data_IF_358284962362
#
_entry.id   IF_358284962362
#
_cell.length_a   1.000
_cell.length_b   1.000
_cell.length_c   1.000
_cell.angle_alpha   90.00
_cell.angle_beta   90.00
_cell.angle_gamma   90.00
#
_symmetry.space_group_name_H-M   'P 1'
#
loop_
_entity.id
_entity.type
_entity.pdbx_description
1 polymer ?
#
# COMPACT_ATOMS: atom_id res chain seq x y z
N UNK A 1 -14.35 1.60 -21.60
CA UNK A 1 -13.75 3.13 -21.57
C UNK A 1 -14.59 3.81 -21.51
N UNK A 2 -14.64 3.94 -22.90
CA UNK A 2 -15.12 6.03 -23.44
C UNK A 2 -16.46 5.76 -22.87
N UNK A 3 -17.53 4.62 -23.52
CA UNK A 3 -18.65 4.14 -23.22
C UNK A 3 -19.41 4.37 -21.54
N UNK A 4 -18.36 3.97 -20.95
CA UNK A 4 -18.48 4.03 -19.22
C UNK A 4 -18.46 5.73 -18.66
N UNK A 5 -17.75 6.45 -19.60
CA UNK A 5 -17.45 7.82 -19.44
C UNK A 5 -18.61 8.64 -19.84
N UNK A 6 -19.39 8.23 -20.82
CA UNK A 6 -20.65 8.72 -21.58
C UNK A 6 -19.65 9.65 -22.51
N UNK A 7 -18.30 9.19 -22.60
CA UNK A 7 -17.67 10.37 -24.17
C UNK A 7 -17.54 9.52 -25.60
N UNK A 8 -18.85 8.88 -25.89
CA UNK A 8 -18.80 8.12 -27.46
C UNK A 8 -18.34 8.81 -27.87
N UNK A 9 -18.04 10.38 -28.34
CA UNK A 9 -17.97 11.15 -29.46
C UNK A 9 -15.80 10.96 -29.29
N UNK A 10 -15.47 11.05 -28.42
CA UNK A 10 -13.83 10.33 -28.23
C UNK A 10 -13.61 8.82 -29.37
N UNK A 11 -15.22 8.16 -29.27
CA UNK A 11 -14.31 6.76 -30.52
C UNK A 11 -14.22 6.97 -31.46
N UNK A 12 -15.01 7.58 -31.57
CA UNK A 12 -14.87 7.93 -33.75
C UNK A 12 -14.11 9.52 -33.87
N UNK A 13 -13.19 10.08 -32.88
CA UNK A 13 -12.62 11.21 -33.39
C UNK A 13 -11.14 10.79 -33.83
N UNK A 14 -10.87 10.96 -35.01
CA UNK A 14 -9.81 10.32 -36.02
C UNK A 14 -8.32 10.41 -35.21
N UNK A 15 -8.10 11.93 -34.18
CA UNK A 15 -7.11 11.98 -33.79
C UNK A 15 -6.93 11.08 -32.09
N UNK A 16 -7.75 10.01 -31.81
CA UNK A 16 -7.93 8.77 -31.27
C UNK A 16 -8.42 7.86 -31.64
N UNK A 17 -8.33 7.21 -32.48
CA UNK A 17 -9.08 6.36 -33.29
C UNK A 17 -8.32 4.81 -32.73
N UNK A 18 -6.66 5.08 -32.92
CA UNK A 18 -5.78 4.14 -32.52
C UNK A 18 -4.97 4.43 -31.13
N UNK A 19 -4.29 3.15 -30.76
CA UNK A 19 -3.46 3.57 -30.06
C UNK A 19 -2.22 4.23 -29.55
N UNK A 20 -1.59 4.22 -30.90
CA UNK A 20 -0.74 4.92 -31.24
C UNK A 20 -0.95 6.17 -31.82
N UNK A 21 -2.14 6.78 -32.27
CA UNK A 21 -2.60 8.45 -32.06
C UNK A 21 -2.45 8.81 -31.24
N UNK A 22 -3.41 8.15 -30.35
CA UNK A 22 -3.75 8.49 -28.97
C UNK A 22 -2.33 9.01 -27.96
N UNK A 23 -1.32 7.90 -27.79
CA UNK A 23 0.00 8.47 -27.35
C UNK A 23 0.80 9.35 -28.09
N UNK A 24 0.35 9.69 -29.26
CA UNK A 24 0.97 11.14 -29.79
C UNK A 24 -0.11 12.62 -29.65
N UNK A 25 -1.57 12.23 -29.14
CA UNK A 25 -2.26 13.21 -28.84
C UNK A 25 -2.60 13.39 -27.23
N UNK A 26 -1.66 12.68 -27.05
CA UNK A 26 -2.09 12.48 -25.01
C UNK A 26 -2.11 13.76 -24.53
N UNK A 27 -1.80 14.74 -25.03
CA UNK A 27 -1.60 15.82 -23.89
C UNK A 27 -2.78 16.71 -24.52
N UNK A 28 -3.49 16.38 -26.05
CA UNK A 28 -4.81 16.57 -26.18
C UNK A 28 -5.67 15.48 -25.38
N UNK A 29 -5.96 14.65 -25.72
CA UNK A 29 -6.62 13.62 -24.95
C UNK A 29 -6.96 13.37 -23.44
N UNK A 30 -6.04 14.04 -22.58
CA UNK A 30 -5.95 13.69 -21.49
C UNK A 30 -7.27 15.13 -20.77
N UNK A 31 -6.73 16.28 -21.20
CA UNK A 31 -7.92 17.10 -20.21
C UNK A 31 -9.30 16.83 -21.21
N UNK A 32 -9.37 16.25 -21.81
CA UNK A 32 -10.98 15.67 -22.21
C UNK A 32 -11.30 14.34 -21.50
N UNK A 33 -10.63 13.64 -21.15
CA UNK A 33 -10.76 12.75 -20.43
C UNK A 33 -11.15 13.05 -19.00
N UNK A 34 -10.51 14.06 -18.67
CA UNK A 34 -10.33 14.89 -16.87
C UNK A 34 -11.64 15.27 -16.92
N UNK A 35 -12.07 16.20 -17.92
CA UNK A 35 -13.51 16.48 -17.92
C UNK A 35 -14.77 15.46 -17.83
N UNK A 36 -14.99 14.22 -17.83
CA UNK A 36 -15.22 13.26 -17.48
C UNK A 36 -15.60 13.02 -16.45
N UNK A 37 -14.11 12.51 -15.77
CA UNK A 37 -13.56 11.74 -14.80
C UNK A 37 -14.12 13.07 -13.23
N UNK A 38 -14.07 14.53 -13.82
CA UNK A 38 -14.34 15.27 -12.93
C UNK A 38 -15.85 15.84 -12.48
N UNK A 39 -17.02 14.63 -13.25
CA UNK A 39 -18.24 14.30 -12.66
C UNK A 39 -18.89 13.89 -11.65
N UNK A 40 -17.81 12.88 -11.20
CA UNK A 40 -18.33 12.15 -10.38
C UNK A 40 -16.55 11.56 -9.36
N UNK A 41 -17.18 11.27 -8.33
CA UNK A 41 -16.11 11.05 -7.28
C UNK A 41 -15.19 9.76 -7.81
N UNK A 42 -13.73 9.70 -7.32
CA UNK A 42 -12.73 8.65 -7.26
C UNK A 42 -13.15 7.37 -7.00
N UNK A 43 -14.48 7.26 -6.20
CA UNK A 43 -14.66 6.08 -5.32
C UNK A 43 -15.77 5.58 -6.12
N UNK A 44 -16.60 6.50 -6.79
CA UNK A 44 -17.99 6.18 -7.31
C UNK A 44 -17.26 5.46 -9.06
N UNK A 45 -16.43 6.16 -9.12
CA UNK A 45 -15.94 5.91 -10.80
C UNK A 45 -15.28 4.44 -10.34
N UNK A 46 -14.36 4.34 -9.45
CA UNK A 46 -13.78 2.72 -8.93
C UNK A 46 -14.83 1.74 -9.56
N UNK A 47 -16.22 1.76 -8.43
CA UNK A 47 -17.25 0.94 -8.08
C UNK A 47 -17.59 0.78 -10.10
N UNK A 48 -18.30 2.25 -10.18
CA UNK A 48 -18.79 1.83 -11.96
C UNK A 48 -17.63 1.15 -12.77
N UNK A 49 -16.25 1.04 -12.53
CA UNK A 49 -15.34 0.55 -13.75
C UNK A 49 -15.06 -0.91 -13.22
N UNK A 50 -15.33 -1.42 -12.03
CA UNK A 50 -15.19 -2.37 -11.53
C UNK A 50 -16.46 -3.54 -11.83
N UNK A 51 -17.39 -2.84 -11.53
CA UNK A 51 -18.70 -3.29 -11.85
C UNK A 51 -18.65 -3.71 -13.57
N UNK A 52 -18.07 -2.81 -14.68
CA UNK A 52 -17.67 -2.85 -16.03
C UNK A 52 -16.42 -3.69 -16.23
N UNK A 53 -15.60 -4.77 -15.05
CA UNK A 53 -14.45 -5.55 -15.26
C UNK A 53 -13.76 -4.86 -15.85
N UNK A 54 -13.38 -3.46 -15.78
CA UNK A 54 -12.48 -2.32 -15.69
C UNK A 54 -11.55 -2.24 -14.93
N UNK A 55 -10.20 -2.82 -14.29
CA UNK A 55 -9.36 -2.66 -13.27
C UNK A 55 -9.33 -1.61 -12.79
N UNK A 56 -9.25 -0.84 -12.21
CA UNK A 56 -8.99 0.62 -11.80
C UNK A 56 -9.02 0.97 -10.18
N UNK A 57 -8.44 1.45 -9.23
CA UNK A 57 -8.33 1.35 -7.84
C UNK A 57 -7.97 3.40 -7.74
N UNK A 58 -9.07 3.79 -6.67
CA UNK A 58 -9.01 5.44 -6.35
C UNK A 58 -7.89 5.24 -5.22
N UNK A 59 -6.82 6.48 -5.37
CA UNK A 59 -5.50 6.56 -4.73
C UNK A 59 -6.29 7.23 -3.80
N UNK A 60 -5.75 6.13 -2.46
CA UNK A 60 -6.47 6.28 -0.74
C UNK A 60 -5.35 7.59 -0.21
N UNK A 61 -5.29 8.14 0.79
CA UNK A 61 -4.41 8.41 1.85
C UNK A 61 -4.04 7.63 2.81
N UNK A 62 -2.68 8.03 3.16
CA UNK A 62 -1.89 6.83 4.13
C UNK A 62 -2.91 6.57 5.58
N UNK A 63 -3.32 7.66 5.84
CA UNK A 63 -4.47 7.36 7.06
C UNK A 63 -5.41 6.74 6.97
N UNK A 64 -5.67 6.05 5.50
CA UNK A 64 -6.99 5.31 5.39
C UNK A 64 -6.44 4.20 5.27
N UNK A 65 -5.28 3.82 4.50
CA UNK A 65 -5.12 2.51 4.67
C UNK A 65 -4.58 1.55 6.10
N UNK A 66 -4.09 2.47 6.78
CA UNK A 66 -3.67 1.94 8.22
C UNK A 66 -5.40 1.63 8.72
N UNK A 67 -6.81 1.77 8.67
CA UNK A 67 -7.64 1.20 8.73
C UNK A 67 -8.42 0.45 7.74
N UNK A 68 -7.76 0.58 6.79
CA UNK A 68 -8.38 -0.37 5.63
C UNK A 68 -8.75 -1.73 5.76
N UNK A 69 -10.15 -2.34 5.49
CA UNK A 69 -10.34 -3.54 6.13
C UNK A 69 -9.27 -4.93 5.29
N UNK A 70 -8.46 -4.52 4.33
CA UNK A 70 -7.69 -5.77 3.48
C UNK A 70 -6.64 -5.78 4.58
N UNK A 71 -5.78 -4.74 4.94
CA UNK A 71 -5.03 -4.30 5.92
C UNK A 71 -5.09 -4.89 7.36
N UNK A 72 -6.19 -4.74 7.92
CA UNK A 72 -6.82 -5.08 8.67
C UNK A 72 -7.18 -6.94 8.62
N UNK A 73 -7.76 -7.55 8.11
CA UNK A 73 -8.16 -8.79 7.42
C UNK A 73 -6.31 -9.32 6.93
N UNK A 74 -5.66 -8.82 6.79
CA UNK A 74 -4.29 -9.95 7.08
C UNK A 74 -3.58 -9.43 7.90
N UNK A 75 -4.13 -8.67 8.40
CA UNK A 75 -2.97 -8.77 9.77
C UNK A 75 -1.40 -8.02 9.36
N UNK A 76 -1.62 -6.91 9.01
CA UNK A 76 -0.46 -5.78 8.34
C UNK A 76 -0.16 -4.93 9.35
N UNK A 77 -0.53 -5.04 10.05
CA UNK A 77 -0.77 -3.74 11.60
C UNK A 77 -0.05 -4.49 12.76
N UNK A 78 1.23 -4.26 13.43
CA UNK A 78 1.45 -4.77 14.07
C UNK A 78 1.58 -3.67 15.19
N UNK A 79 1.05 -4.35 16.90
CA UNK A 79 1.54 -3.42 17.54
C UNK A 79 3.16 -4.18 18.19
N UNK A 80 4.13 -3.06 18.47
CA UNK A 80 5.30 -3.23 19.09
C UNK A 80 5.37 -2.37 20.24
N UNK A 81 5.90 -3.27 21.18
CA UNK A 81 6.06 -1.89 22.62
C UNK A 81 7.55 -1.90 22.81
N UNK A 82 7.70 -0.31 22.63
CA UNK A 82 9.13 0.64 22.89
C UNK A 82 9.68 0.53 24.22
N UNK A 83 11.21 0.23 24.04
CA UNK A 83 11.25 0.16 25.67
C UNK A 83 10.96 1.67 26.87
N UNK A 84 10.40 2.52 26.68
CA UNK A 84 9.73 3.35 27.31
C UNK A 84 8.07 2.96 27.86
N UNK A 85 7.60 1.56 27.24
CA UNK A 85 6.06 1.28 27.76
C UNK A 85 5.71 1.86 26.38
N UNK A 86 5.44 2.56 25.87
CA UNK A 86 5.08 2.75 24.42
C UNK A 86 4.94 1.92 23.44
N UNK A 87 3.29 1.85 23.38
CA UNK A 87 2.99 0.87 21.71
C UNK A 87 2.61 1.52 20.82
N UNK A 88 3.56 1.26 19.57
CA UNK A 88 2.99 1.58 18.55
C UNK A 88 2.72 0.54 16.73
N UNK A 89 2.41 1.00 16.04
CA UNK A 89 1.74 0.54 15.32
C UNK A 89 3.05 0.45 14.32
N UNK A 90 2.76 -0.80 13.54
CA UNK A 90 4.28 -1.10 12.82
C UNK A 90 4.14 -2.29 11.80
N UNK A 91 4.26 -1.85 10.26
CA UNK A 91 4.04 -3.24 9.28
C UNK A 91 4.51 -4.21 9.62
N UNK A 92 3.85 -5.47 9.52
CA UNK A 92 3.98 -6.74 9.50
C UNK A 92 4.13 -7.32 8.59
N UNK A 93 4.38 -8.77 8.81
CA UNK A 93 5.00 -9.00 7.01
C UNK A 93 3.95 -9.29 6.06
N UNK A 94 4.18 -9.25 4.52
CA UNK A 94 3.02 -8.63 4.11
C UNK A 94 2.61 -10.30 3.27
N UNK A 95 4.02 -10.98 2.82
CA UNK A 95 3.78 -12.69 2.65
C UNK A 95 2.90 -13.51 3.69
N UNK A 96 2.15 -14.04 3.43
CA UNK A 96 0.68 -15.08 4.27
C UNK A 96 1.10 -16.55 3.80
N UNK A 97 2.09 -17.26 4.98
CA UNK A 97 2.06 -18.91 4.45
C UNK A 97 1.07 -19.83 5.49
N UNK A 98 0.18 -20.68 4.84
CA UNK A 98 -1.22 -21.66 5.63
C UNK A 98 -0.08 -22.07 6.45
N UNK A 99 -0.38 -22.20 8.08
CA UNK A 99 0.22 -22.90 9.27
C UNK A 99 1.29 -22.11 9.49
N UNK A 100 2.05 -21.25 8.74
CA UNK A 100 3.29 -20.05 9.73
C UNK A 100 2.53 -18.95 10.06
N UNK A 101 2.97 -18.95 11.21
CA UNK A 101 2.98 -17.58 12.07
C UNK A 101 4.66 -17.05 12.12
N UNK A 102 4.24 -15.70 11.35
CA UNK A 102 5.53 -15.03 11.03
C UNK A 102 5.88 -13.99 12.34
N UNK A 103 5.36 -14.24 13.95
CA UNK A 103 5.28 -13.52 14.78
C UNK A 103 6.58 -13.46 15.23
N UNK A 104 7.89 -12.56 15.38
CA UNK A 104 8.74 -13.04 15.82
C UNK A 104 8.24 -11.51 17.65
N UNK A 105 9.19 -11.76 18.66
CA UNK A 105 8.85 -11.39 19.52
C UNK A 105 8.52 -9.60 19.53
N UNK A 106 7.84 -8.99 20.12
CA UNK A 106 6.90 -7.63 19.37
C UNK A 106 7.62 -6.69 20.30
N UNK A 107 8.69 -6.96 20.92
CA UNK A 107 9.23 -5.99 22.38
C UNK A 107 10.52 -5.47 21.63
N UNK A 108 10.70 -4.04 21.03
CA UNK A 108 12.08 -3.75 20.97
C UNK A 108 12.74 -3.56 22.03
N UNK A 109 13.81 -4.20 22.07
CA UNK A 109 15.18 -4.19 22.66
C UNK A 109 15.56 -2.65 23.15
N UNK A 110 16.21 -2.57 24.41
CA UNK A 110 16.98 -1.46 25.09
C UNK A 110 18.16 -1.25 24.39
N UNK A 111 18.65 -0.34 24.32
CA UNK A 111 20.00 -0.10 24.00
C UNK A 111 20.77 -1.13 25.08
N UNK A 112 21.17 -1.89 24.72
CA UNK A 112 22.39 -2.88 25.33
C UNK A 112 21.60 -3.94 25.73
N UNK A 113 20.24 -4.35 26.09
CA UNK A 113 19.40 -5.48 26.50
C UNK A 113 20.36 -6.74 26.45
N UNK A 114 20.57 -7.36 24.93
CA UNK A 114 20.95 -8.39 25.27
C UNK A 114 22.73 -8.45 25.37
N UNK A 115 23.41 -7.25 25.44
CA UNK A 115 24.84 -7.60 25.44
C UNK A 115 25.80 -8.24 26.55
N UNK A 116 25.49 -8.68 27.50
CA UNK A 116 25.79 -9.41 28.33
C UNK A 116 25.29 -11.19 28.38
N UNK A 117 24.34 -11.08 28.07
CA UNK A 117 24.28 -12.34 27.10
C UNK A 117 24.62 -12.81 25.90
N UNK A 118 24.53 -12.10 25.05
CA UNK A 118 25.98 -12.18 23.48
C UNK A 118 27.04 -12.66 23.53
N UNK A 119 27.67 -11.63 25.47
CA UNK A 119 29.19 -11.62 25.48
C UNK A 119 28.99 -12.99 26.39
N UNK A 120 28.40 -13.46 27.06
CA UNK A 120 28.18 -15.03 27.21
C UNK A 120 28.72 -15.91 26.32
N UNK A 121 27.79 -16.18 25.24
CA UNK A 121 27.38 -16.74 24.45
C UNK A 121 28.99 -17.03 23.12
N UNK A 122 29.59 -15.50 23.36
CA UNK A 122 30.78 -15.22 22.84
C UNK A 122 32.38 -16.06 23.24
N UNK A 123 32.05 -16.38 24.62
CA UNK A 123 32.78 -16.58 25.51
C UNK A 123 33.88 -15.40 26.75
N UNK A 124 33.13 -14.21 26.23
CA UNK A 124 34.31 -13.09 26.56
C UNK A 124 33.65 -12.76 28.14
N UNK A 125 32.42 -13.15 28.42
CA UNK A 125 32.00 -13.14 29.43
C UNK A 125 33.02 -12.74 31.09
N UNK A 126 33.78 -12.61 30.71
CA UNK A 126 35.35 -12.30 31.63
C UNK A 126 36.29 -11.31 31.74
N UNK A 127 35.46 -10.44 32.19
CA UNK A 127 36.20 -9.27 32.28
C UNK A 127 36.47 -8.20 33.65
N UNK A 128 36.70 -9.05 34.45
CA UNK A 128 37.97 -8.82 35.99
C UNK A 128 38.59 -9.12 35.59
N UNK A 129 39.86 -8.08 35.60
CA UNK A 129 41.57 -7.94 35.88
C UNK A 129 41.79 -6.91 35.74
N UNK A 130 42.30 -6.26 37.00
CA UNK A 130 42.80 -4.74 37.25
C UNK A 130 42.07 -4.09 38.28
#
# INVERSE_FOLDING_TARGET
FCGLLGAGELVDDPRFATNQVRVKNRDELRPLIQSYLEKRTAQEWEKICLEAGVPVAHVRKTSDVITDEQILARDMIKKVRLPGGEEIGTWGVPVKVDGVSFTRPLAIPAMDQHRAEILSELGLGGGKDG
#
